data_IF_747309183108
#
_entry.id   IF_747309183108
#
_cell.length_a   1.000
_cell.length_b   1.000
_cell.length_c   1.000
_cell.angle_alpha   90.00
_cell.angle_beta   90.00
_cell.angle_gamma   90.00
#
_symmetry.space_group_name_H-M   'P 1'
#
loop_
_entity.id
_entity.type
_entity.pdbx_description
1 polymer ?
#
# COMPACT_ATOMS: atom_id res chain seq x y z
N UNK A 1 -2.04 16.89 -20.25
CA UNK A 1 -3.59 17.71 -20.25
C UNK A 1 -4.38 17.06 -20.66
N UNK A 2 -5.69 16.61 -20.84
CA UNK A 2 -6.97 16.10 -21.39
C UNK A 2 -7.05 16.86 -22.70
N UNK A 3 -7.03 16.47 -23.81
CA UNK A 3 -7.52 17.37 -24.96
C UNK A 3 -9.23 18.25 -24.56
N UNK A 4 -9.42 18.89 -25.24
CA UNK A 4 -10.27 20.03 -24.62
C UNK A 4 -11.83 19.47 -25.46
N UNK A 5 -11.84 18.52 -26.91
CA UNK A 5 -12.90 17.55 -27.17
C UNK A 5 -13.52 16.15 -25.56
N UNK A 6 -12.65 15.80 -24.99
CA UNK A 6 -13.17 14.98 -23.96
C UNK A 6 -13.98 15.62 -23.00
N UNK A 7 -14.07 16.84 -22.92
CA UNK A 7 -14.21 18.03 -21.74
C UNK A 7 -15.75 17.59 -20.94
N UNK A 8 -16.42 17.40 -21.73
CA UNK A 8 -18.12 16.65 -21.79
C UNK A 8 -17.97 15.59 -21.19
N UNK A 9 -17.16 14.69 -21.36
CA UNK A 9 -17.52 13.09 -20.77
C UNK A 9 -17.06 13.10 -19.11
N UNK A 10 -15.88 13.60 -19.07
CA UNK A 10 -15.47 14.30 -17.96
C UNK A 10 -16.64 14.47 -16.66
N UNK A 11 -17.32 15.97 -17.07
CA UNK A 11 -18.38 16.69 -16.01
C UNK A 11 -19.79 15.24 -15.81
N UNK A 12 -20.19 14.23 -17.05
CA UNK A 12 -20.80 13.88 -16.68
C UNK A 12 -20.77 12.63 -15.75
N UNK A 13 -19.60 12.26 -15.97
CA UNK A 13 -19.17 10.93 -14.69
C UNK A 13 -18.84 11.79 -13.40
N UNK A 14 -18.75 12.81 -13.14
CA UNK A 14 -18.60 13.69 -11.88
C UNK A 14 -19.34 14.00 -11.62
N UNK A 15 -20.43 14.33 -12.58
CA UNK A 15 -21.90 14.55 -12.07
C UNK A 15 -23.14 13.10 -11.46
N UNK A 16 -22.35 12.19 -11.97
CA UNK A 16 -23.24 10.94 -11.88
C UNK A 16 -24.19 10.56 -12.45
N UNK A 17 -24.92 11.14 -13.49
CA UNK A 17 -25.36 11.10 -14.85
C UNK A 17 -25.38 9.94 -15.25
N UNK A 18 -25.87 9.09 -14.99
CA UNK A 18 -25.59 7.69 -15.97
C UNK A 18 -26.98 7.78 -17.06
N UNK A 19 -26.50 8.30 -17.97
CA UNK A 19 -27.52 8.10 -19.22
C UNK A 19 -27.21 7.29 -20.36
N UNK A 20 -26.37 6.22 -20.04
CA UNK A 20 -26.69 4.59 -20.05
C UNK A 20 -27.83 4.51 -20.17
N UNK A 21 -28.87 3.98 -21.81
CA UNK A 21 -30.23 3.10 -21.30
C UNK A 21 -29.94 2.07 -20.59
N UNK A 22 -30.86 1.62 -20.20
CA UNK A 22 -31.03 0.52 -18.96
C UNK A 22 -30.49 -0.85 -19.97
N UNK A 23 -29.59 -1.39 -20.01
CA UNK A 23 -29.32 -2.27 -21.32
C UNK A 23 -30.09 -3.79 -20.52
N UNK A 24 -31.36 -3.73 -20.73
CA UNK A 24 -31.84 -4.86 -19.97
C UNK A 24 -31.15 -6.10 -20.16
N UNK A 25 -30.49 -6.61 -18.92
CA UNK A 25 -29.65 -8.50 -19.29
C UNK A 25 -30.33 -9.65 -20.03
N UNK A 26 -29.50 -9.48 -20.97
CA UNK A 26 -30.15 -10.69 -21.94
C UNK A 26 -30.09 -12.04 -20.85
N UNK A 27 -31.42 -12.42 -19.73
CA UNK A 27 -31.60 -13.88 -19.85
C UNK A 27 -31.66 -14.76 -20.67
N UNK A 28 -30.95 -15.49 -21.25
CA UNK A 28 -31.07 -16.90 -21.99
C UNK A 28 -30.17 -17.80 -21.79
N UNK A 29 -30.72 -19.29 -21.91
CA UNK A 29 -29.97 -20.22 -22.29
C UNK A 29 -28.78 -19.90 -22.91
N UNK A 30 -27.27 -19.53 -22.54
CA UNK A 30 -26.12 -19.88 -23.63
C UNK A 30 -26.53 -20.56 -24.65
N UNK A 31 -26.32 -20.17 -26.15
CA UNK A 31 -26.25 -20.97 -27.48
C UNK A 31 -25.22 -22.15 -26.92
N UNK A 32 -25.74 -23.00 -27.38
CA UNK A 32 -24.99 -24.21 -27.22
C UNK A 32 -23.88 -24.51 -28.69
N UNK A 33 -23.16 -23.83 -28.15
CA UNK A 33 -21.76 -23.58 -29.68
C UNK A 33 -20.99 -24.77 -29.36
N UNK A 34 -21.49 -25.69 -30.56
CA UNK A 34 -20.43 -26.81 -30.26
C UNK A 34 -19.29 -26.83 -29.75
N UNK A 35 -18.49 -27.41 -28.54
CA UNK A 35 -17.66 -27.62 -28.89
C UNK A 35 -16.54 -28.04 -29.91
N UNK A 36 -15.94 -27.36 -31.36
CA UNK A 36 -14.92 -27.96 -32.02
C UNK A 36 -13.87 -28.14 -31.33
N UNK A 37 -13.47 -27.32 -30.56
CA UNK A 37 -11.73 -27.26 -29.78
C UNK A 37 -12.14 -27.47 -28.41
N UNK A 38 -11.18 -27.96 -28.39
CA UNK A 38 -10.88 -28.45 -26.45
C UNK A 38 -9.39 -27.33 -26.04
N UNK A 39 -9.78 -26.80 -25.44
CA UNK A 39 -8.64 -26.41 -24.54
C UNK A 39 -7.82 -26.71 -24.04
N UNK A 40 -6.22 -27.21 -24.83
CA UNK A 40 -5.54 -28.16 -24.00
C UNK A 40 -4.64 -27.25 -22.95
N UNK A 41 -3.96 -26.17 -23.23
CA UNK A 41 -3.23 -25.57 -22.32
C UNK A 41 -3.39 -24.59 -22.60
N UNK A 42 -2.62 -23.51 -21.84
CA UNK A 42 -2.13 -21.54 -21.94
C UNK A 42 -0.88 -21.71 -21.71
N UNK A 43 -0.40 -21.48 -22.57
CA UNK A 43 1.53 -20.86 -22.63
C UNK A 43 1.59 -19.80 -22.21
N UNK A 44 1.77 -19.47 -21.09
CA UNK A 44 2.41 -17.92 -20.66
C UNK A 44 3.92 -17.68 -21.68
N UNK A 45 3.81 -16.05 -21.98
CA UNK A 45 5.16 -15.80 -22.81
C UNK A 45 6.64 -16.13 -22.21
N UNK A 46 6.66 -16.22 -20.73
CA UNK A 46 8.14 -16.87 -19.65
C UNK A 46 8.15 -18.67 -20.12
N UNK A 47 7.18 -18.97 -20.91
CA UNK A 47 7.04 -20.53 -20.87
C UNK A 47 6.77 -21.09 -19.59
N UNK A 48 5.90 -20.83 -18.65
CA UNK A 48 4.95 -21.10 -18.01
C UNK A 48 3.46 -21.94 -18.41
N UNK A 49 3.27 -23.13 -18.24
CA UNK A 49 1.64 -23.72 -18.92
C UNK A 49 0.86 -23.53 -17.34
N UNK A 50 -0.41 -22.78 -17.72
CA UNK A 50 -1.45 -23.04 -16.75
C UNK A 50 -2.49 -23.91 -16.89
N UNK A 51 -3.01 -24.33 -15.52
CA UNK A 51 -3.82 -25.69 -15.72
C UNK A 51 -5.49 -25.81 -16.18
N UNK A 52 -5.56 -26.34 -17.47
CA UNK A 52 -7.17 -26.06 -18.20
C UNK A 52 -7.94 -26.59 -16.79
N UNK A 53 -7.68 -26.98 -16.23
CA UNK A 53 -8.81 -27.52 -15.21
C UNK A 53 -10.20 -26.52 -14.97
N UNK A 54 -10.97 -27.01 -15.71
CA UNK A 54 -12.27 -26.63 -15.27
C UNK A 54 -13.02 -25.03 -14.72
N UNK A 55 -12.81 -24.03 -14.94
CA UNK A 55 -13.90 -23.15 -14.41
C UNK A 55 -13.05 -21.88 -13.40
N UNK A 56 -12.25 -20.97 -14.25
CA UNK A 56 -11.92 -20.11 -12.93
C UNK A 56 -10.69 -19.03 -13.65
N UNK A 57 -10.66 -17.88 -14.05
CA UNK A 57 -10.08 -17.12 -14.81
C UNK A 57 -9.13 -16.89 -13.44
N UNK A 58 -7.89 -16.93 -13.61
CA UNK A 58 -6.96 -17.14 -13.04
C UNK A 58 -6.60 -15.71 -12.30
N UNK A 59 -7.46 -15.04 -11.26
CA UNK A 59 -7.16 -14.16 -10.31
C UNK A 59 -6.43 -14.63 -9.20
N UNK A 60 -4.77 -14.71 -9.30
CA UNK A 60 -3.94 -15.12 -7.86
C UNK A 60 -4.52 -13.45 -7.26
N UNK A 61 -5.02 -14.59 -5.78
CA UNK A 61 -5.45 -13.52 -4.85
C UNK A 61 -3.70 -12.75 -3.96
N UNK A 62 -4.01 -12.03 -3.86
CA UNK A 62 -2.72 -11.14 -3.59
C UNK A 62 -3.28 -10.62 -2.01
N UNK A 63 -2.08 -11.00 -0.91
CA UNK A 63 -3.11 -10.29 0.64
C UNK A 63 -2.43 -9.06 0.35
N UNK A 64 -3.84 -8.32 0.16
CA UNK A 64 -3.96 -6.84 0.71
C UNK A 64 -3.25 -5.97 2.01
N UNK A 65 -1.75 -5.67 2.04
CA UNK A 65 -1.77 -5.19 3.48
C UNK A 65 -1.80 -3.36 3.24
N UNK A 66 -2.39 -2.70 3.74
CA UNK A 66 -2.75 -1.22 4.18
C UNK A 66 -1.05 -0.78 4.30
N UNK A 67 -0.61 0.61 3.47
CA UNK A 67 0.67 0.45 3.84
C UNK A 67 0.94 1.00 4.76
N UNK A 68 -0.11 1.85 6.12
CA UNK A 68 0.22 2.07 7.33
C UNK A 68 0.59 1.05 8.06
N UNK A 69 0.07 -0.15 7.80
CA UNK A 69 -0.34 -1.24 8.39
C UNK A 69 0.95 -1.59 8.38
N UNK A 70 1.81 -1.96 7.24
CA UNK A 70 3.06 -2.41 6.58
C UNK A 70 4.23 -1.64 7.42
N UNK A 71 4.03 -0.57 7.29
CA UNK A 71 5.45 0.88 8.07
C UNK A 71 4.87 0.21 9.67
N UNK A 72 4.10 0.14 10.27
CA UNK A 72 3.30 -0.19 11.77
C UNK A 72 4.53 -1.66 12.00
N UNK A 73 4.35 -2.73 11.34
CA UNK A 73 4.98 -4.23 11.37
C UNK A 73 6.55 -3.99 10.94
N UNK A 74 6.98 -3.69 9.78
CA UNK A 74 7.85 -3.72 9.27
C UNK A 74 9.16 -2.56 9.47
N UNK A 75 8.90 -1.08 10.43
CA UNK A 75 9.97 -0.29 10.86
C UNK A 75 9.54 -0.39 12.72
N UNK A 76 11.09 0.64 13.09
CA UNK A 76 10.76 0.58 14.39
C UNK A 76 9.45 1.24 14.85
N UNK A 77 8.90 1.79 14.31
CA UNK A 77 7.30 2.11 14.65
C UNK A 77 6.70 1.08 15.62
N UNK A 78 6.99 -0.65 15.35
CA UNK A 78 6.31 -1.25 16.16
C UNK A 78 6.60 -1.11 17.41
N UNK A 79 7.87 -0.61 17.89
CA UNK A 79 8.49 -0.36 18.79
C UNK A 79 8.31 1.11 19.77
N UNK A 80 7.61 1.70 19.48
CA UNK A 80 7.11 2.77 20.16
C UNK A 80 6.43 2.51 21.58
N UNK A 81 7.53 2.63 22.22
CA UNK A 81 6.62 2.60 23.90
C UNK A 81 6.82 3.43 24.36
N UNK A 82 6.49 4.01 25.90
CA UNK A 82 7.41 5.04 26.89
C UNK A 82 7.43 6.65 26.64
N UNK A 83 6.81 6.94 25.60
CA UNK A 83 6.60 8.14 25.44
C UNK A 83 7.87 8.57 23.99
N UNK A 84 8.43 8.25 23.59
CA UNK A 84 9.25 8.11 22.13
C UNK A 84 8.62 9.32 21.41
N UNK A 85 9.27 10.55 21.53
CA UNK A 85 8.85 11.01 20.26
C UNK A 85 9.48 10.93 18.88
N UNK A 86 8.17 10.87 17.88
CA UNK A 86 9.19 10.55 16.49
C UNK A 86 8.75 11.59 15.86
N UNK A 87 9.66 11.69 15.10
CA UNK A 87 9.98 12.96 13.87
C UNK A 87 10.26 12.23 12.86
N UNK A 88 9.74 13.56 11.95
CA UNK A 88 9.95 12.83 10.52
C UNK A 88 10.83 14.05 9.94
N UNK A 89 11.65 13.61 9.54
CA UNK A 89 13.12 14.54 8.79
C UNK A 89 12.79 15.66 7.79
N UNK A 90 12.29 15.12 6.53
CA UNK A 90 11.70 15.91 5.71
C UNK A 90 10.96 16.90 5.51
N UNK A 91 10.12 16.94 6.68
CA UNK A 91 8.82 17.72 6.97
C UNK A 91 9.02 18.37 8.33
N UNK A 92 9.66 17.70 9.23
CA UNK A 92 9.62 18.29 10.76
C UNK A 92 8.58 17.50 11.29
N UNK A 93 7.54 17.29 10.64
CA UNK A 93 6.41 17.20 11.99
C UNK A 93 6.86 15.73 12.59
N UNK A 94 5.94 15.90 13.93
CA UNK A 94 6.98 15.17 15.09
C UNK A 94 5.36 14.91 15.83
N UNK A 95 5.54 13.30 16.73
CA UNK A 95 4.08 13.11 17.19
C UNK A 95 5.00 11.75 18.25
N UNK A 96 3.79 11.37 19.41
CA UNK A 96 4.27 10.64 20.34
C UNK A 96 3.25 9.55 19.50
N UNK A 97 2.69 9.41 18.73
CA UNK A 97 1.87 8.08 18.41
C UNK A 97 2.41 7.29 16.75
N UNK A 98 2.85 6.51 17.12
CA UNK A 98 3.46 5.45 16.03
C UNK A 98 2.31 5.15 14.49
N UNK A 99 0.93 5.45 14.64
CA UNK A 99 0.21 5.25 13.92
C UNK A 99 0.05 6.46 13.44
N UNK A 100 -0.41 7.94 13.97
CA UNK A 100 -0.09 8.49 13.43
C UNK A 100 1.17 9.36 12.55
N UNK A 101 2.45 8.57 13.26
CA UNK A 101 3.40 9.00 12.31
C UNK A 101 3.01 8.29 11.08
N UNK A 102 2.97 6.47 11.24
CA UNK A 102 2.70 5.90 9.69
C UNK A 102 1.81 6.64 8.95
N UNK A 103 0.55 6.67 9.25
CA UNK A 103 -0.19 7.63 8.78
C UNK A 103 0.17 8.85 7.40
N UNK A 104 0.66 9.58 8.80
CA UNK A 104 1.36 10.69 7.90
C UNK A 104 2.68 10.63 6.81
N UNK A 105 3.14 9.56 7.19
CA UNK A 105 4.67 9.37 6.14
C UNK A 105 4.14 8.44 5.11
N UNK A 106 2.39 7.92 4.92
CA UNK A 106 1.61 7.56 3.63
C UNK A 106 1.24 9.16 3.20
N UNK A 107 0.30 9.57 3.84
CA UNK A 107 -0.59 10.55 3.27
C UNK A 107 0.61 11.76 2.88
N UNK A 108 1.16 12.14 3.54
CA UNK A 108 1.81 13.95 3.31
C UNK A 108 3.32 13.64 2.85
N UNK A 109 3.95 12.36 3.25
CA UNK A 109 5.65 11.69 2.58
C UNK A 109 5.28 11.24 1.04
N UNK A 110 4.15 10.43 0.86
CA UNK A 110 3.94 9.40 0.22
C UNK A 110 5.45 8.37 0.21
N UNK A 111 5.54 7.75 1.37
CA UNK A 111 6.11 6.78 1.59
C UNK A 111 5.55 5.79 2.12
N UNK A 112 5.82 4.32 1.31
CA UNK A 112 5.15 3.05 1.13
C UNK A 112 6.35 2.32 1.67
N UNK A 113 7.24 2.21 1.58
CA UNK A 113 8.38 1.33 2.01
C UNK A 113 9.63 1.49 2.85
N UNK A 114 9.45 0.23 3.68
CA UNK A 114 9.41 0.26 5.19
C UNK A 114 11.27 0.87 5.58
N UNK A 115 11.90 0.63 4.37
CA UNK A 115 13.49 0.91 4.49
C UNK A 115 13.87 2.28 4.12
N UNK A 116 12.92 3.16 3.64
CA UNK A 116 12.73 4.56 3.41
C UNK A 116 12.40 5.27 4.18
N UNK A 117 11.00 4.67 5.39
CA UNK A 117 10.08 5.18 6.35
C UNK A 117 11.42 5.54 7.28
N UNK A 118 12.30 4.65 8.19
CA UNK A 118 13.41 4.55 8.46
C UNK A 118 14.55 5.42 8.23
N UNK A 119 15.03 5.51 7.36
CA UNK A 119 15.49 6.66 6.62
C UNK A 119 15.46 8.34 7.25
N UNK A 120 13.45 8.39 6.73
CA UNK A 120 12.84 9.35 7.29
C UNK A 120 12.51 9.79 9.12
N UNK A 121 12.81 8.69 9.50
CA UNK A 121 12.23 8.90 10.98
C UNK A 121 13.78 8.91 11.91
N UNK A 122 13.55 10.27 13.00
CA UNK A 122 14.34 10.19 14.31
C UNK A 122 13.06 10.14 15.47
N UNK A 123 13.78 9.46 16.50
CA UNK A 123 13.47 9.37 17.65
C UNK A 123 14.52 10.30 18.71
N UNK A 124 13.23 10.71 19.64
CA UNK A 124 13.75 11.73 20.41
C UNK A 124 13.05 11.05 21.62
N UNK A 125 13.90 11.61 23.00
CA UNK A 125 13.76 11.24 24.37
C UNK A 125 12.97 12.30 24.77
N UNK A 126 11.45 12.20 25.44
CA UNK A 126 10.78 13.52 26.25
C UNK A 126 11.87 13.99 27.39
N UNK A 127 12.18 15.26 27.75
CA UNK A 127 12.60 15.80 28.41
C UNK A 127 11.40 15.84 29.50
N UNK A 128 12.19 15.07 30.93
CA UNK A 128 11.05 15.09 32.20
C UNK A 128 11.92 16.41 32.94
N UNK A 129 11.03 17.10 33.87
CA UNK A 129 11.36 17.85 35.03
C UNK A 129 12.53 17.65 35.46
N UNK A 130 12.28 15.99 36.13
CA UNK A 130 13.32 15.17 37.10
C UNK A 130 14.68 14.79 36.11
N UNK A 131 14.86 15.35 34.63
CA UNK A 131 16.39 15.10 34.21
C UNK A 131 15.71 13.98 32.78
N UNK A 132 16.78 13.73 31.95
CA UNK A 132 16.33 12.83 30.77
C UNK A 132 15.20 11.06 31.29
N UNK A 133 14.36 10.98 30.62
CA UNK A 133 14.01 9.56 31.65
C UNK A 133 15.08 8.21 31.54
N UNK A 134 15.36 7.26 32.36
CA UNK A 134 15.97 6.70 32.52
C UNK A 134 15.81 5.52 30.51
N UNK A 135 17.13 5.74 30.15
CA UNK A 135 17.18 5.05 28.70
C UNK A 135 16.90 3.50 28.60
N UNK A 136 17.46 2.95 29.77
CA UNK A 136 16.49 1.55 30.02
C UNK A 136 15.11 1.13 29.70
N UNK A 137 14.02 2.11 29.92
CA UNK A 137 13.10 1.90 29.41
C UNK A 137 12.15 1.80 28.20
N UNK A 138 13.29 2.61 27.30
CA UNK A 138 12.82 2.15 25.73
C UNK A 138 13.43 0.64 25.37
N UNK A 139 12.52 0.14 24.49
CA UNK A 139 13.36 -0.65 23.27
C UNK A 139 14.77 -0.88 22.72
N UNK A 140 16.05 -0.93 22.94
CA UNK A 140 16.95 -0.85 22.34
C UNK A 140 17.15 -0.65 21.01
N UNK A 141 15.94 -1.19 20.34
CA UNK A 141 15.95 -1.01 18.72
C UNK A 141 15.45 0.10 18.02
N UNK A 142 14.94 1.33 19.17
CA UNK A 142 14.90 2.72 18.54
C UNK A 142 16.30 3.76 18.49
N UNK A 143 17.50 2.77 19.43
CA UNK A 143 18.97 3.41 19.31
C UNK A 143 19.29 2.57 18.08
N UNK A 144 19.11 1.29 17.37
CA UNK A 144 19.52 0.84 16.34
C UNK A 144 19.65 2.05 14.78
N UNK A 145 21.04 1.32 13.96
CA UNK A 145 21.24 1.96 12.83
C UNK A 145 20.04 1.85 12.35
N UNK A 146 19.84 2.76 11.28
CA UNK A 146 18.44 3.19 9.69
C UNK A 146 18.77 1.46 9.10
N UNK A 147 17.62 1.46 8.79
CA UNK A 147 17.72 -0.43 7.92
C UNK A 147 18.16 0.30 6.77
N UNK A 148 19.26 -0.54 6.23
CA UNK A 148 19.94 -0.48 5.17
C UNK A 148 19.54 -0.35 4.14
N UNK A 149 19.18 0.32 2.76
CA UNK A 149 18.73 -0.22 1.11
C UNK A 149 18.85 -1.01 1.13
N UNK A 150 17.59 -1.60 0.26
CA UNK A 150 17.97 -3.23 -0.22
C UNK A 150 19.33 -3.16 -1.44
N UNK A 151 20.09 -3.85 -1.96
CA UNK A 151 21.56 -3.95 -2.66
C UNK A 151 21.02 -3.43 -3.87
N UNK A 152 19.63 -3.45 -4.17
CA UNK A 152 18.89 -3.12 -6.07
C UNK A 152 18.56 -1.88 -5.85
N UNK A 153 18.82 -0.68 -5.11
CA UNK A 153 18.39 0.26 -4.81
C UNK A 153 19.84 1.53 -5.18
N UNK A 154 20.87 1.19 -5.55
CA UNK A 154 22.29 1.53 -5.04
C UNK A 154 22.54 2.31 -7.12
#
# INVERSE_FOLDING_TARGET
GIAPQHKQVVEEAVAGVNTAEEVEPVYGEPPEIPAEYELVEIVNPDGSIEATGGGGGGASMAELVLPEDRLLRETRLAHVSGGAKIRCEKTGFATFSAETMARYLVENCNVREPWYAEVLMSFEWPWSEDGPRDRRELPPVLDEPVARPPEDCR
#
